data_IF_110802277062
#
_entry.id   IF_110802277062
#
_cell.length_a   1.000
_cell.length_b   1.000
_cell.length_c   1.000
_cell.angle_alpha   90.00
_cell.angle_beta   90.00
_cell.angle_gamma   90.00
#
_symmetry.space_group_name_H-M   'P 1'
#
loop_
_entity.id
_entity.type
_entity.pdbx_description
1 polymer ?
#
# COMPACT_ATOMS: atom_id res chain seq x y z
N UNK A 1 -9.82 -10.60 -38.30
CA UNK A 1 -9.08 -10.07 -38.80
C UNK A 1 -7.37 -10.24 -38.00
N UNK A 2 -6.90 -10.51 -38.63
CA UNK A 2 -5.34 -11.25 -38.03
C UNK A 2 -4.12 -9.91 -37.78
N UNK A 3 -4.15 -9.67 -36.60
CA UNK A 3 -3.49 -8.88 -35.72
C UNK A 3 -2.05 -8.62 -36.55
N UNK A 4 -2.01 -7.40 -37.35
CA UNK A 4 -0.78 -7.14 -37.82
C UNK A 4 0.45 -7.18 -36.83
N UNK A 5 1.72 -7.84 -36.84
CA UNK A 5 2.79 -8.05 -35.75
C UNK A 5 3.69 -6.67 -35.97
N UNK A 6 4.10 -6.32 -35.30
CA UNK A 6 5.24 -5.49 -35.41
C UNK A 6 6.16 -5.74 -36.04
N UNK A 7 6.67 -4.88 -37.35
CA UNK A 7 7.94 -5.25 -38.19
C UNK A 7 9.03 -4.67 -37.58
N UNK A 8 10.72 -5.27 -37.53
CA UNK A 8 11.87 -4.96 -37.14
C UNK A 8 12.88 -5.28 -38.29
N UNK A 9 13.72 -4.64 -38.44
CA UNK A 9 14.82 -4.97 -38.81
C UNK A 9 16.07 -4.82 -38.68
N UNK A 10 16.78 -6.89 -38.31
CA UNK A 10 17.27 -7.12 -38.45
C UNK A 10 18.41 -7.67 -39.18
N UNK A 11 19.83 -7.03 -39.28
CA UNK A 11 20.64 -7.17 -40.46
C UNK A 11 20.45 -6.79 -41.86
N UNK A 12 19.75 -5.82 -41.85
CA UNK A 12 19.07 -5.12 -42.70
C UNK A 12 18.22 -5.88 -43.30
N UNK A 13 17.14 -6.83 -42.84
CA UNK A 13 16.26 -7.21 -43.12
C UNK A 13 15.20 -7.07 -42.41
N UNK A 14 13.86 -6.87 -42.72
CA UNK A 14 12.36 -6.73 -42.33
C UNK A 14 12.14 -7.90 -42.04
N UNK A 15 11.99 -8.54 -40.78
CA UNK A 15 11.42 -9.58 -39.78
C UNK A 15 9.80 -9.08 -38.79
N UNK A 16 8.72 -9.87 -39.16
CA UNK A 16 7.50 -9.99 -38.27
C UNK A 16 8.64 -10.38 -36.67
N UNK A 17 8.23 -9.48 -35.89
CA UNK A 17 9.07 -10.30 -34.37
C UNK A 17 8.16 -11.11 -33.81
N UNK A 18 8.99 -12.31 -33.96
CA UNK A 18 8.19 -13.47 -32.77
C UNK A 18 7.31 -13.20 -31.88
N UNK A 19 6.50 -14.41 -31.23
CA UNK A 19 5.80 -14.01 -30.32
C UNK A 19 6.51 -13.92 -29.19
N UNK A 20 6.77 -13.09 -28.54
CA UNK A 20 7.30 -12.81 -27.31
C UNK A 20 8.57 -12.46 -27.19
N UNK A 21 9.25 -12.13 -28.12
CA UNK A 21 10.59 -11.36 -28.54
C UNK A 21 10.04 -10.07 -28.18
N UNK A 22 11.61 -9.35 -27.43
CA UNK A 22 11.50 -7.85 -27.19
C UNK A 22 12.34 -6.80 -27.92
N UNK A 23 11.86 -5.70 -28.47
CA UNK A 23 13.25 -4.57 -28.65
C UNK A 23 13.53 -4.16 -27.43
N UNK A 24 14.89 -4.26 -27.18
CA UNK A 24 15.68 -3.49 -26.32
C UNK A 24 15.04 -2.12 -26.76
N UNK A 25 14.91 -1.80 -25.37
CA UNK A 25 14.58 0.00 -25.29
C UNK A 25 13.21 0.01 -25.67
N UNK A 26 12.14 -0.91 -26.27
CA UNK A 26 11.25 -0.48 -26.08
C UNK A 26 10.34 -1.16 -25.10
N UNK A 27 8.64 -0.25 -24.60
CA UNK A 27 8.22 -0.72 -23.17
C UNK A 27 6.88 -1.59 -24.01
N UNK A 28 6.67 -2.78 -23.19
CA UNK A 28 5.05 -3.25 -23.82
C UNK A 28 4.33 -2.87 -23.70
N UNK A 29 3.45 -2.14 -24.56
CA UNK A 29 1.74 -1.41 -24.54
C UNK A 29 0.71 -2.38 -24.43
N UNK A 30 0.20 -2.91 -23.04
CA UNK A 30 -0.59 -3.31 -22.53
C UNK A 30 -2.10 -3.23 -24.11
N UNK A 31 -2.60 -4.69 -23.84
CA UNK A 31 -3.73 -4.55 -25.21
C UNK A 31 -5.13 -5.21 -23.93
N UNK A 32 -5.26 -5.40 -23.16
CA UNK A 32 -5.97 -6.11 -22.17
C UNK A 32 -5.37 -5.76 -20.52
N UNK A 33 -6.35 -5.97 -19.73
CA UNK A 33 -5.73 -6.35 -18.31
C UNK A 33 -4.83 -7.65 -17.86
N UNK A 34 -4.25 -7.13 -16.98
CA UNK A 34 -2.89 -8.45 -16.75
C UNK A 34 -3.08 -8.78 -15.23
N UNK A 35 -3.00 -9.97 -15.08
CA UNK A 35 -2.43 -10.47 -13.63
C UNK A 35 -0.88 -11.04 -13.85
N UNK A 36 -0.36 -10.80 -12.48
CA UNK A 36 0.79 -10.99 -12.38
C UNK A 36 0.79 -12.23 -11.19
N UNK A 37 1.54 -13.40 -11.17
CA UNK A 37 1.45 -14.39 -10.17
C UNK A 37 2.87 -14.20 -9.15
N UNK A 38 2.92 -14.36 -7.84
CA UNK A 38 4.05 -14.81 -6.93
C UNK A 38 3.59 -15.20 -5.83
N UNK A 39 4.28 -16.37 -5.65
CA UNK A 39 4.51 -17.55 -4.28
C UNK A 39 5.98 -17.62 -4.01
N UNK A 40 5.57 -18.29 -3.12
CA UNK A 40 7.06 -18.46 -1.72
C UNK A 40 7.85 -20.03 -2.67
N UNK A 41 7.16 -20.57 -3.82
CA UNK A 41 7.87 -21.84 -4.16
C UNK A 41 7.61 -21.02 -5.68
N UNK A 42 8.45 -19.97 -6.42
CA UNK A 42 8.10 -19.75 -7.71
C UNK A 42 9.77 -19.27 -7.69
N UNK A 43 10.09 -18.72 -9.13
CA UNK A 43 11.43 -18.30 -8.97
C UNK A 43 11.45 -17.02 -10.12
N UNK A 44 12.19 -15.82 -9.65
CA UNK A 44 12.28 -14.29 -10.53
C UNK A 44 12.92 -14.85 -11.71
N UNK A 45 13.34 -15.85 -12.40
CA UNK A 45 13.60 -16.07 -13.85
C UNK A 45 11.90 -16.04 -14.40
N UNK A 46 10.83 -16.34 -13.64
CA UNK A 46 9.91 -16.43 -14.54
C UNK A 46 9.40 -15.55 -15.05
N UNK A 47 8.45 -15.81 -15.85
CA UNK A 47 7.30 -14.76 -16.36
C UNK A 47 6.27 -13.99 -15.81
N UNK A 48 6.02 -14.25 -14.70
CA UNK A 48 4.75 -14.16 -13.29
C UNK A 48 3.43 -14.43 -14.26
N UNK A 49 3.10 -14.98 -15.41
CA UNK A 49 1.82 -14.89 -16.38
C UNK A 49 1.57 -16.40 -15.80
N UNK A 50 1.73 -17.49 -15.24
CA UNK A 50 0.80 -18.42 -14.72
C UNK A 50 1.06 -18.51 -12.81
N UNK A 51 -0.02 -19.08 -12.36
CA UNK A 51 -0.27 -19.19 -11.56
C UNK A 51 0.42 -20.73 -10.98
N UNK A 52 1.35 -20.66 -10.68
CA UNK A 52 2.23 -22.47 -10.37
C UNK A 52 3.97 -21.84 -9.92
N UNK A 53 4.88 -22.77 -9.79
CA UNK A 53 6.09 -22.62 -9.15
C UNK A 53 6.55 -22.56 -10.40
N UNK A 54 6.14 -23.23 -11.01
CA UNK A 54 7.16 -23.03 -12.75
C UNK A 54 6.85 -21.74 -13.33
N UNK A 55 5.84 -20.82 -13.12
CA UNK A 55 5.57 -19.55 -13.77
C UNK A 55 5.46 -18.60 -12.93
N UNK A 56 5.22 -18.53 -11.38
CA UNK A 56 4.73 -17.60 -10.13
C UNK A 56 6.52 -17.03 -10.52
N UNK A 57 6.34 -15.40 -9.77
CA UNK A 57 7.43 -14.98 -9.40
C UNK A 57 8.14 -15.56 -7.82
N UNK A 58 9.46 -15.67 -7.57
CA UNK A 58 9.59 -15.77 -6.14
C UNK A 58 9.28 -14.39 -4.70
N UNK A 59 9.43 -13.24 -5.81
CA UNK A 59 9.15 -11.88 -4.71
C UNK A 59 8.40 -11.32 -5.32
N UNK A 60 7.86 -10.30 -4.70
CA UNK A 60 6.53 -9.36 -4.86
C UNK A 60 7.74 -8.39 -5.57
N UNK A 61 8.39 -7.72 -5.13
CA UNK A 61 9.12 -6.44 -5.55
C UNK A 61 9.95 -7.02 -7.12
N UNK A 62 10.19 -8.20 -7.41
CA UNK A 62 10.19 -8.68 -9.12
C UNK A 62 8.56 -8.35 -9.81
N UNK A 63 7.51 -8.94 -9.36
CA UNK A 63 6.31 -8.25 -9.71
C UNK A 63 6.60 -7.01 -10.13
N UNK A 64 6.49 -5.86 -8.93
CA UNK A 64 6.29 -5.01 -9.21
C UNK A 64 7.72 -4.01 -10.30
N UNK A 65 8.66 -4.72 -10.17
CA UNK A 65 9.96 -4.48 -11.10
C UNK A 65 9.54 -4.71 -12.88
N UNK A 66 8.96 -5.91 -13.39
CA UNK A 66 8.40 -6.01 -14.52
C UNK A 66 6.99 -5.17 -14.57
N UNK A 67 6.27 -4.96 -14.10
CA UNK A 67 5.11 -4.04 -14.04
C UNK A 67 5.44 -2.52 -13.95
N UNK A 68 6.25 -2.05 -13.62
CA UNK A 68 6.87 -0.45 -13.93
C UNK A 68 7.43 -0.63 -14.88
N UNK A 69 8.20 -1.89 -15.81
CA UNK A 69 8.66 -1.51 -17.19
C UNK A 69 7.75 -1.23 -18.35
N UNK A 70 6.44 -1.54 -18.09
CA UNK A 70 5.32 -1.72 -18.79
C UNK A 70 4.87 -0.27 -19.53
N UNK A 71 3.96 -0.06 -20.72
CA UNK A 71 3.20 0.68 -20.50
C UNK A 71 1.61 0.25 -20.32
N UNK A 72 0.76 0.59 -19.13
CA UNK A 72 -0.35 0.07 -18.89
C UNK A 72 -1.53 0.20 -20.41
N UNK A 73 -1.14 1.85 -20.86
CA UNK A 73 -2.43 2.15 -21.09
C UNK A 73 -3.79 2.79 -20.58
N UNK A 74 -4.75 1.94 -21.02
CA UNK A 74 -5.87 2.64 -20.14
C UNK A 74 -5.91 1.21 -19.71
N UNK A 75 -5.07 0.03 -18.98
CA UNK A 75 -5.63 -1.11 -18.75
C UNK A 75 -4.78 -1.56 -17.17
N UNK A 76 -6.27 -1.51 -16.63
CA UNK A 76 -5.11 -2.39 -15.07
C UNK A 76 -4.27 -3.52 -14.84
N UNK A 77 -3.50 -3.39 -14.08
CA UNK A 77 -2.53 -4.92 -13.58
C UNK A 77 -2.89 -5.59 -11.84
N UNK A 78 -2.90 -6.64 -11.91
CA UNK A 78 -3.16 -7.66 -11.05
C UNK A 78 -1.58 -7.72 -10.57
N UNK A 79 -1.24 -8.04 -9.38
CA UNK A 79 -0.46 -8.77 -8.75
C UNK A 79 -0.89 -9.77 -7.80
N UNK A 80 -0.91 -10.82 -8.04
CA UNK A 80 -1.67 -12.00 -7.22
C UNK A 80 -0.45 -12.82 -6.30
N UNK A 81 -0.94 -12.68 -5.32
CA UNK A 81 0.65 -12.95 -4.21
C UNK A 81 -0.31 -13.98 -3.28
N UNK A 82 0.18 -15.37 -3.73
CA UNK A 82 -0.07 -16.33 -2.85
C UNK A 82 0.02 -16.62 -1.44
N UNK A 83 -0.57 -16.83 -0.64
CA UNK A 83 0.00 -17.37 1.27
C UNK A 83 1.13 -17.93 1.16
N UNK A 84 2.17 -17.10 1.97
CA UNK A 84 3.25 -17.08 2.47
C UNK A 84 3.51 -15.47 2.80
N UNK A 85 5.09 -15.60 3.42
CA UNK A 85 5.67 -14.05 3.83
C UNK A 85 6.61 -13.35 2.84
N UNK A 86 6.51 -12.72 2.05
CA UNK A 86 7.08 -11.76 1.14
C UNK A 86 8.02 -11.13 2.12
N UNK A 87 9.21 -10.13 1.66
CA UNK A 87 10.26 -8.96 2.26
C UNK A 87 9.00 -7.79 1.71
N UNK A 88 10.13 -6.97 2.15
CA UNK A 88 9.46 -5.63 2.24
C UNK A 88 9.36 -4.90 0.26
N UNK A 89 8.45 -4.22 0.15
CA UNK A 89 8.30 -3.85 -1.32
C UNK A 89 8.51 -2.09 -1.46
N UNK A 90 9.19 -1.71 -2.64
CA UNK A 90 9.06 -0.62 -2.88
C UNK A 90 8.04 -0.57 -3.92
N UNK A 91 7.35 0.88 -3.96
CA UNK A 91 6.12 0.42 -5.31
C UNK A 91 7.22 1.47 -6.47
N UNK A 92 6.69 0.94 -7.84
CA UNK A 92 7.03 2.16 -8.63
C UNK A 92 6.16 2.03 -9.81
N UNK A 93 5.65 2.97 -10.24
CA UNK A 93 4.67 3.64 -11.22
C UNK A 93 4.85 2.66 -12.80
N UNK A 94 3.83 2.42 -12.97
CA UNK A 94 4.15 1.86 -14.65
C UNK A 94 3.78 3.13 -15.46
N UNK A 95 4.17 2.85 -16.69
CA UNK A 95 3.80 4.33 -17.41
C UNK A 95 1.90 3.78 -18.08
N UNK A 96 1.33 4.69 -18.22
CA UNK A 96 -0.28 4.41 -18.89
C UNK A 96 -1.14 5.58 -17.48
N UNK A 97 -2.14 5.27 -17.95
CA UNK A 97 -3.09 5.58 -16.59
C UNK A 97 -3.72 4.27 -15.63
N UNK A 98 -3.24 2.82 -16.36
CA UNK A 98 -3.92 2.15 -15.39
C UNK A 98 -3.06 1.73 -14.17
N UNK A 99 -4.21 1.23 -12.97
CA UNK A 99 -3.73 0.97 -11.62
C UNK A 99 -3.31 0.01 -11.52
N UNK A 100 -2.23 -0.09 -10.40
CA UNK A 100 -1.78 -1.14 -10.04
C UNK A 100 -2.50 -1.96 -8.93
N UNK A 101 -3.04 -2.92 -8.47
CA UNK A 101 -3.53 -3.76 -7.13
C UNK A 101 -2.59 -4.39 -7.06
N UNK A 102 -2.24 -4.78 -5.38
CA UNK A 102 -1.39 -5.92 -4.98
C UNK A 102 -2.92 -6.31 -4.28
N UNK A 103 -3.23 -7.84 -4.56
CA UNK A 103 -4.02 -8.55 -3.87
C UNK A 103 -3.01 -9.76 -3.04
N UNK A 104 -3.23 -9.75 -2.10
CA UNK A 104 -2.87 -10.89 -1.18
C UNK A 104 -3.83 -12.20 -0.99
N UNK A 105 -3.47 -13.98 -0.87
CA UNK A 105 -4.93 -15.00 -0.91
C UNK A 105 -5.64 -14.50 0.56
N UNK A 106 -5.33 -12.95 0.82
CA UNK A 106 -6.14 -12.81 2.45
C UNK A 106 -5.01 -12.44 3.47
N UNK A 107 -5.82 -11.50 4.19
CA UNK A 107 -4.47 -10.51 5.36
C UNK A 107 -4.12 -11.79 6.72
N UNK A 108 -4.72 -12.39 6.57
CA UNK A 108 -4.03 -13.80 7.51
C UNK A 108 -3.48 -14.84 6.68
N UNK A 109 -3.19 -14.35 5.72
CA UNK A 109 -2.48 -15.64 4.72
C UNK A 109 -1.27 -14.86 3.78
N UNK A 110 -1.05 -13.95 3.70
CA UNK A 110 -0.24 -12.77 2.90
C UNK A 110 0.23 -12.26 3.89
N UNK A 111 1.95 -12.09 4.13
CA UNK A 111 2.27 -11.62 4.87
C UNK A 111 3.15 -10.35 4.14
N UNK A 112 3.70 -9.22 4.00
CA UNK A 112 5.03 -8.15 3.65
C UNK A 112 5.34 -7.90 4.91
N UNK A 113 6.28 -8.92 5.38
CA UNK A 113 7.79 -8.92 6.48
C UNK A 113 8.67 -7.29 5.98
N UNK A 114 8.31 -6.38 6.68
CA UNK A 114 9.67 -5.44 6.20
C UNK A 114 10.74 -5.45 7.40
N UNK A 115 10.89 -6.79 8.08
CA UNK A 115 12.03 -7.06 9.34
C UNK A 115 12.38 -5.50 9.46
N UNK A 116 13.55 -5.06 9.17
CA UNK A 116 14.54 -4.17 9.53
C UNK A 116 14.02 -2.96 9.07
N UNK A 117 13.47 -3.06 7.77
CA UNK A 117 13.08 -1.55 7.06
C UNK A 117 11.06 -1.51 7.15
N UNK A 118 10.56 -0.37 6.85
CA UNK A 118 9.14 -0.19 6.38
C UNK A 118 8.61 -1.47 5.45
N UNK A 119 7.68 -2.06 5.67
CA UNK A 119 7.19 -2.97 4.58
C UNK A 119 6.66 -2.85 3.27
N UNK A 120 6.23 -1.35 3.50
CA UNK A 120 5.85 -0.85 1.70
C UNK A 120 6.10 0.40 2.47
N UNK A 121 7.04 0.96 0.84
CA UNK A 121 8.03 2.14 1.01
C UNK A 121 6.66 3.02 -0.47
N UNK A 122 6.08 3.78 -0.41
CA UNK A 122 5.62 4.07 -1.95
C UNK A 122 6.33 5.17 -2.48
N UNK A 123 7.60 5.51 -2.07
CA UNK A 123 8.68 6.33 -3.07
C UNK A 123 7.41 7.69 -3.72
N UNK A 124 7.34 7.76 -4.39
CA UNK A 124 6.62 8.79 -5.65
C UNK A 124 5.30 8.05 -6.50
N UNK A 125 5.42 6.93 -6.20
CA UNK A 125 4.41 6.15 -6.42
C UNK A 125 2.95 6.22 -6.20
N UNK A 126 1.76 6.53 -7.53
CA UNK A 126 0.35 7.32 -7.45
C UNK A 126 -0.51 6.02 -7.51
N UNK A 127 -0.36 4.95 -8.11
CA UNK A 127 -1.13 4.37 -8.84
C UNK A 127 -1.82 2.89 -8.33
N UNK A 128 -1.41 2.50 -7.01
CA UNK A 128 -1.51 1.51 -6.10
C UNK A 128 -2.25 1.38 -5.33
N UNK A 129 -3.07 0.30 -5.34
CA UNK A 129 -4.75 -0.55 -4.33
C UNK A 129 -3.43 -1.57 -3.82
N UNK A 130 -3.48 -1.39 -2.18
CA UNK A 130 -3.36 -2.58 -1.66
C UNK A 130 -4.52 -3.49 -0.77
N UNK A 131 -4.41 -4.74 -0.73
CA UNK A 131 -5.86 -5.88 -0.51
C UNK A 131 -5.32 -6.78 0.03
N UNK A 132 -5.95 -7.46 0.93
CA UNK A 132 -5.98 -8.93 1.36
C UNK A 132 -4.52 -9.24 1.70
N UNK A 133 -3.92 -8.30 2.08
CA UNK A 133 -2.69 -8.90 3.01
C UNK A 133 -2.52 -8.09 3.95
N UNK A 134 -1.59 -8.58 5.19
CA UNK A 134 -0.73 -8.14 6.16
C UNK A 134 0.53 -7.48 6.18
N UNK A 135 0.58 -5.78 7.16
CA UNK A 135 1.61 -5.16 6.93
C UNK A 135 2.70 -5.55 8.39
N UNK A 136 3.64 -5.85 8.52
CA UNK A 136 4.01 -5.98 9.61
C UNK A 136 6.23 -5.47 9.78
N UNK A 137 6.38 -4.75 11.04
CA UNK A 137 8.16 -4.71 10.70
C UNK A 137 8.44 -4.52 12.17
N UNK A 138 9.56 -5.38 12.56
CA UNK A 138 10.31 -5.20 13.53
C UNK A 138 11.16 -4.37 13.67
N UNK A 139 11.48 -3.25 12.62
CA UNK A 139 12.48 -2.18 12.93
C UNK A 139 12.00 -0.80 12.03
N UNK A 140 10.47 -0.97 11.40
CA UNK A 140 10.03 0.23 10.64
C UNK A 140 8.52 0.42 10.89
N UNK A 141 7.88 0.62 9.70
CA UNK A 141 6.58 1.02 9.71
C UNK A 141 5.75 0.09 8.83
N UNK A 142 4.51 -0.10 8.78
CA UNK A 142 3.78 -1.02 7.86
C UNK A 142 3.50 -0.06 6.41
N UNK A 143 3.30 0.78 6.50
CA UNK A 143 3.32 1.53 5.29
C UNK A 143 4.15 3.20 5.47
N UNK A 144 4.66 3.64 4.46
CA UNK A 144 5.56 4.97 4.36
C UNK A 144 4.99 5.29 3.20
N UNK A 145 4.35 6.41 3.12
CA UNK A 145 4.29 7.38 2.27
C UNK A 145 4.34 8.84 2.57
N UNK A 146 5.53 8.82 1.21
CA UNK A 146 6.35 10.48 0.99
C UNK A 146 5.88 11.50 0.23
N UNK A 147 6.52 12.53 0.46
CA UNK A 147 5.92 13.65 -0.32
C UNK A 147 5.32 13.21 -1.91
N UNK A 148 4.20 13.83 -2.25
CA UNK A 148 3.59 13.37 -3.94
C UNK A 148 3.12 12.15 -4.03
N UNK A 149 3.77 10.94 -3.06
CA UNK A 149 3.06 9.97 -3.47
C UNK A 149 1.87 9.59 -3.37
N UNK A 150 1.00 8.80 -3.39
CA UNK A 150 -0.42 8.27 -2.96
C UNK A 150 -0.68 6.60 -2.97
N UNK A 151 -1.20 6.27 -1.98
CA UNK A 151 -1.47 4.67 -1.53
C UNK A 151 -2.86 4.58 -1.33
N UNK A 152 -3.57 3.60 -1.92
CA UNK A 152 -5.26 3.13 -1.47
C UNK A 152 -4.91 1.86 -0.81
N UNK A 153 -5.66 1.74 0.73
CA UNK A 153 -5.97 0.01 1.33
C UNK A 153 -7.15 -0.06 1.46
N UNK A 154 -7.04 -1.49 1.27
CA UNK A 154 -8.96 -2.24 1.45
C UNK A 154 -8.51 -3.83 1.59
N UNK A 155 -9.28 -3.78 3.18
CA UNK A 155 -9.25 -5.41 3.90
C UNK A 155 -7.89 -5.76 3.40
N UNK A 156 -6.79 -5.09 4.40
CA UNK A 156 -5.60 -5.43 4.46
C UNK A 156 -5.85 -5.72 5.87
N UNK A 157 -4.40 -5.95 6.62
CA UNK A 157 -4.56 -5.97 8.23
C UNK A 157 -2.93 -5.63 8.77
N UNK A 158 -3.15 -4.64 9.61
CA UNK A 158 -1.72 -4.33 10.47
C UNK A 158 -0.99 -4.75 10.87
N UNK A 159 0.05 -5.64 11.37
CA UNK A 159 0.37 -6.52 12.66
C UNK A 159 1.47 -5.68 13.11
N UNK A 160 2.36 -6.14 13.91
CA UNK A 160 3.23 -5.32 14.64
C UNK A 160 4.30 -4.58 13.89
N UNK A 161 4.38 -3.43 14.11
CA UNK A 161 5.25 -1.98 13.99
C UNK A 161 6.35 -1.31 14.72
N UNK A 162 7.67 -1.27 14.48
CA UNK A 162 8.04 -0.77 16.04
C UNK A 162 7.90 0.64 15.29
N UNK A 163 8.00 1.23 14.67
CA UNK A 163 7.42 2.57 14.30
C UNK A 163 5.87 2.92 14.23
N UNK A 164 5.62 3.05 12.41
CA UNK A 164 3.87 3.22 12.42
C UNK A 164 3.17 2.24 12.08
N UNK A 165 1.88 1.86 11.58
CA UNK A 165 1.23 1.42 10.84
C UNK A 165 1.29 1.90 9.59
N UNK A 166 1.22 3.34 10.12
CA UNK A 166 0.84 4.21 8.60
C UNK A 166 1.75 5.22 8.76
N UNK A 167 2.78 5.68 7.79
CA UNK A 167 3.68 6.38 8.13
C UNK A 167 3.15 7.31 6.80
N UNK A 168 2.50 8.68 6.76
CA UNK A 168 2.44 9.74 5.93
C UNK A 168 2.52 10.91 5.99
N UNK A 169 4.19 11.09 5.45
CA UNK A 169 4.94 12.39 5.61
C UNK A 169 4.71 13.15 4.05
N UNK A 170 3.69 14.32 4.09
CA UNK A 170 3.51 14.52 2.40
C UNK A 170 2.64 14.10 1.60
N UNK A 171 2.59 12.09 1.43
CA UNK A 171 1.84 11.96 1.29
C UNK A 171 0.15 12.04 1.18
N UNK A 172 -0.40 11.40 0.49
CA UNK A 172 -1.79 10.77 0.34
C UNK A 172 -2.06 9.39 0.50
N UNK A 173 -3.00 8.95 1.87
CA UNK A 173 -3.49 7.71 2.05
C UNK A 173 -5.00 7.82 2.01
N UNK A 174 -5.85 6.86 0.90
CA UNK A 174 -7.45 6.22 1.12
C UNK A 174 -7.23 5.05 1.66
N UNK A 175 -8.33 4.99 3.18
CA UNK A 175 -8.37 3.76 3.36
C UNK A 175 -9.96 3.58 3.28
N UNK A 176 -10.18 2.45 3.09
CA UNK A 176 -11.49 1.96 2.96
C UNK A 176 -11.40 0.51 3.87
N UNK A 177 -12.29 -0.03 4.60
CA UNK A 177 -12.30 -0.86 5.49
C UNK A 177 -11.44 -1.59 5.70
N UNK A 178 -10.74 -2.42 7.24
CA UNK A 178 -9.08 -3.02 6.99
C UNK A 178 -9.15 -3.23 8.70
N UNK A 179 -8.21 -4.67 9.16
CA UNK A 179 -7.82 -4.44 10.69
C UNK A 179 -6.51 -4.48 11.25
N UNK A 180 -6.57 -4.33 12.47
CA UNK A 180 -5.34 -4.08 12.76
C UNK A 180 -5.32 -5.12 13.91
N UNK A 181 -3.79 -6.26 13.79
CA UNK A 181 -4.14 -7.55 14.79
C UNK A 181 -2.20 -7.08 15.71
N UNK A 182 -1.43 -6.06 15.68
CA UNK A 182 -0.85 -5.94 16.26
C UNK A 182 -0.25 -4.52 16.59
N UNK A 183 -0.04 -4.01 18.00
CA UNK A 183 0.34 -2.36 18.06
C UNK A 183 1.95 -2.10 17.54
N UNK A 184 1.79 -0.52 17.41
CA UNK A 184 2.79 0.19 16.96
C UNK A 184 2.72 1.57 17.75
N UNK A 185 3.74 2.14 17.42
CA UNK A 185 3.94 3.46 18.55
C UNK A 185 2.54 4.36 18.07
N UNK A 186 2.39 5.26 16.72
CA UNK A 186 0.87 5.46 16.08
C UNK A 186 0.38 4.43 14.88
N UNK A 187 -0.61 4.49 15.05
CA UNK A 187 -1.63 3.80 13.90
C UNK A 187 -1.69 4.46 12.56
N UNK A 188 -1.94 5.76 12.46
CA UNK A 188 -2.39 6.74 11.94
C UNK A 188 -1.47 7.98 12.18
N UNK A 189 -0.39 7.93 11.70
CA UNK A 189 0.82 9.50 11.62
C UNK A 189 0.85 10.26 10.63
N UNK A 190 0.42 11.40 10.67
CA UNK A 190 0.47 12.53 9.25
C UNK A 190 1.23 13.42 9.51
N UNK A 191 2.21 13.86 8.49
CA UNK A 191 2.78 15.11 8.82
C UNK A 191 3.11 15.43 7.46
N UNK A 192 3.93 16.93 7.45
CA UNK A 192 4.78 17.52 6.73
C UNK A 192 3.59 17.73 5.51
N UNK A 193 2.61 18.28 5.34
CA UNK A 193 1.18 18.13 4.54
C UNK A 193 0.97 16.99 3.89
N UNK A 194 0.68 15.76 5.06
CA UNK A 194 0.58 14.49 4.83
C UNK A 194 -0.88 15.00 4.57
N UNK A 195 -1.87 13.52 4.19
CA UNK A 195 -3.28 13.22 4.04
C UNK A 195 -3.84 11.88 3.82
N UNK A 196 -4.58 12.07 5.46
CA UNK A 196 -5.20 10.57 5.50
C UNK A 196 -6.23 10.54 5.79
N UNK A 197 -7.42 9.93 4.45
CA UNK A 197 -9.05 9.78 4.11
C UNK A 197 -9.06 8.54 4.86
N UNK A 198 -9.56 8.05 5.62
CA UNK A 198 -10.10 6.86 6.15
C UNK A 198 -11.65 7.23 6.97
N UNK A 199 -12.47 7.34 6.12
CA UNK A 199 -14.49 7.77 6.59
C UNK A 199 -14.99 6.98 6.23
N UNK A 200 -16.03 6.89 6.75
CA UNK A 200 -17.14 6.17 7.13
C UNK A 200 -16.52 4.37 6.74
N UNK A 201 -15.46 4.09 7.55
CA UNK A 201 -15.07 2.41 6.82
C UNK A 201 -15.38 1.88 8.56
N UNK A 202 -15.13 0.55 8.54
CA UNK A 202 -14.93 -0.34 9.49
C UNK A 202 -13.78 -0.40 9.98
N UNK A 203 -12.96 -0.04 11.15
CA UNK A 203 -11.14 -0.62 11.35
C UNK A 203 -11.96 -1.33 12.42
N UNK A 204 -11.30 -2.93 12.44
CA UNK A 204 -11.22 -3.88 13.33
C UNK A 204 -10.05 -4.17 13.90
N UNK A 205 -9.97 -3.79 15.21
CA UNK A 205 -8.78 -4.17 16.29
C UNK A 205 -8.86 -5.55 17.20
N UNK A 206 -7.86 -6.51 16.32
CA UNK A 206 -8.80 -7.93 16.50
C UNK A 206 -7.97 -8.40 18.47
N UNK A 207 -7.77 -7.22 19.08
CA UNK A 207 -7.19 -7.62 20.30
C UNK A 207 -7.47 -6.19 20.81
N UNK A 208 -6.97 -6.75 22.44
CA UNK A 208 -7.01 -4.94 22.98
C UNK A 208 -5.34 -4.56 22.27
N UNK A 209 -5.55 -3.36 21.26
CA UNK A 209 -3.87 -3.36 21.14
C UNK A 209 -3.33 -1.73 21.34
N UNK A 210 -2.06 -1.98 21.77
CA UNK A 210 -1.33 -0.88 22.64
C UNK A 210 -1.01 -0.04 21.39
N UNK A 211 -0.93 1.22 21.61
CA UNK A 211 -0.48 2.52 21.10
C UNK A 211 0.68 3.50 21.93
N UNK A 212 2.08 3.34 21.97
CA UNK A 212 2.64 3.50 22.73
C UNK A 212 2.77 4.91 22.59
N UNK A 213 2.59 5.69 21.60
CA UNK A 213 2.26 7.32 21.62
C UNK A 213 0.90 7.63 21.25
N UNK A 214 0.17 7.34 20.28
CA UNK A 214 -1.08 7.83 20.20
C UNK A 214 -1.93 6.84 18.67
N UNK A 215 -3.11 6.41 19.17
CA UNK A 215 -4.06 5.66 17.73
C UNK A 215 -3.80 7.03 16.49
N UNK A 216 -3.72 8.25 16.58
CA UNK A 216 -3.90 9.22 15.36
C UNK A 216 -2.93 10.34 16.04
N UNK A 217 -1.85 10.82 15.27
CA UNK A 217 -1.01 11.63 15.64
C UNK A 217 -1.11 12.35 14.44
N UNK A 218 -1.52 14.10 14.08
CA UNK A 218 -1.63 14.77 13.10
C UNK A 218 -0.68 16.10 13.36
N UNK A 219 0.31 16.40 12.15
CA UNK A 219 1.33 17.44 12.55
C UNK A 219 1.96 18.04 11.20
N UNK A 220 2.29 19.17 11.60
CA UNK A 220 2.75 20.55 10.43
C UNK A 220 2.33 20.46 9.37
N UNK A 221 1.28 21.26 9.51
CA UNK A 221 0.34 21.58 8.49
C UNK A 221 -0.81 20.32 7.77
N UNK A 222 -0.42 18.94 8.11
CA UNK A 222 -1.41 18.07 8.15
C UNK A 222 -2.90 18.00 8.22
N UNK A 223 -3.51 16.64 7.30
CA UNK A 223 -5.51 16.52 7.10
C UNK A 223 -5.36 15.23 7.50
N UNK A 224 -6.12 15.10 8.57
CA UNK A 224 -7.13 13.98 8.49
C UNK A 224 -8.29 14.13 8.54
N UNK A 225 -9.12 13.10 7.48
CA UNK A 225 -10.53 13.22 7.54
C UNK A 225 -10.98 11.05 7.99
N UNK A 226 -11.40 11.22 9.08
CA UNK A 226 -11.43 9.85 10.06
C UNK A 226 -12.98 10.22 10.67
N UNK A 227 -13.78 10.97 9.81
CA UNK A 227 -15.12 10.65 10.51
C UNK A 227 -16.26 9.72 10.39
N UNK A 228 -17.11 9.34 11.00
CA UNK A 228 -17.92 8.56 10.28
C UNK A 228 -17.90 6.90 10.68
N UNK A 229 -16.36 6.51 11.36
CA UNK A 229 -16.12 5.23 11.67
C UNK A 229 -16.66 4.58 12.54
N UNK A 230 -16.75 3.11 11.76
CA UNK A 230 -17.10 2.17 12.84
C UNK A 230 -15.62 1.47 13.81
N UNK A 231 -15.73 1.75 14.94
CA UNK A 231 -14.72 0.33 15.52
C UNK A 231 -14.55 -0.49 16.47
N UNK A 232 -14.18 -1.65 16.30
CA UNK A 232 -14.35 -2.84 16.87
C UNK A 232 -13.03 -2.95 18.24
N UNK A 233 -12.82 -3.81 18.89
CA UNK A 233 -12.25 -4.01 19.81
C UNK A 233 -11.42 -2.91 20.48
N UNK A 234 -10.09 -3.40 21.59
CA UNK A 234 -10.05 -2.02 21.91
C UNK A 234 -8.64 -1.05 21.80
N UNK A 235 -8.20 -0.44 22.20
CA UNK A 235 -6.94 0.40 22.10
C UNK A 235 -6.85 0.89 23.06
N UNK A 236 -5.14 0.67 23.81
CA UNK A 236 -4.70 1.47 24.84
C UNK A 236 -3.89 2.36 24.52
N UNK A 237 -3.81 3.44 24.94
CA UNK A 237 -2.78 4.76 24.83
C UNK A 237 -3.68 6.16 24.28
N UNK A 238 -2.69 6.83 23.95
CA UNK A 238 -3.60 8.37 23.95
C UNK A 238 -4.33 8.20 22.27
N UNK A 239 -5.58 8.80 22.77
CA UNK A 239 -6.54 8.35 21.38
C UNK A 239 -5.92 9.39 20.21
N UNK A 240 -5.39 10.70 20.13
CA UNK A 240 -4.90 11.71 19.39
C UNK A 240 -3.86 12.36 20.04
N UNK A 241 -3.14 12.74 18.93
CA UNK A 241 -2.37 13.94 18.99
C UNK A 241 -2.66 14.81 17.87
N UNK A 242 -2.69 16.16 17.81
CA UNK A 242 -2.78 17.71 16.82
C UNK A 242 -1.95 18.53 17.37
N UNK A 243 -1.14 19.14 15.75
CA UNK A 243 0.09 20.58 16.39
C UNK A 243 -0.16 21.00 15.39
N UNK A 244 0.76 22.20 15.43
CA UNK A 244 0.95 22.93 14.33
C UNK A 244 0.52 22.78 12.86
N UNK A 245 -0.83 23.36 13.15
CA UNK A 245 -1.97 23.86 12.29
C UNK A 245 -2.41 22.61 11.49
N UNK A 246 -2.22 21.87 12.08
CA UNK A 246 -2.82 20.04 11.13
C UNK A 246 -4.37 20.19 11.89
N UNK A 247 -5.05 19.58 11.13
CA UNK A 247 -6.13 18.71 11.51
C UNK A 247 -6.32 17.33 11.58
N UNK A 248 -7.33 17.16 12.87
CA UNK A 248 -8.05 15.95 13.05
C UNK A 248 -9.42 15.97 12.55
N UNK A 249 -9.93 15.63 11.04
CA UNK A 249 -11.67 15.69 11.05
C UNK A 249 -12.59 14.92 11.37
N UNK A 250 -13.71 14.94 12.45
CA UNK A 250 -14.32 13.18 12.94
C UNK A 250 -15.43 13.82 13.13
N UNK A 251 -15.84 15.47 12.23
CA UNK A 251 -17.50 15.59 12.61
C UNK A 251 -18.16 15.85 13.29
N UNK A 252 -17.37 16.24 14.80
CA UNK A 252 -18.23 16.08 16.35
C UNK A 252 -18.58 15.49 17.14
N UNK A 253 -17.92 14.26 16.13
CA UNK A 253 -18.05 13.10 17.02
C UNK A 253 -17.58 12.77 18.72
N UNK A 254 -17.08 13.82 19.40
CA UNK A 254 -16.60 13.97 19.97
C UNK A 254 -15.08 13.50 21.02
N UNK A 255 -14.43 13.93 21.65
CA UNK A 255 -13.30 13.81 22.62
C UNK A 255 -12.56 12.45 22.40
N UNK A 256 -13.75 11.64 22.95
CA UNK A 256 -13.86 9.52 22.91
C UNK A 256 -14.03 9.43 21.44
N UNK A 257 -14.47 9.69 20.53
CA UNK A 257 -14.36 8.82 19.32
C UNK A 257 -13.80 8.65 18.68
N UNK A 258 -12.20 8.30 19.02
CA UNK A 258 -11.10 7.54 18.44
C UNK A 258 -10.57 6.51 19.55
N UNK A 259 -10.17 5.19 18.89
CA UNK A 259 -9.94 4.57 20.08
C UNK A 259 -8.47 5.06 20.75
N UNK A 260 -8.96 4.49 22.35
CA UNK A 260 -7.45 4.50 22.95
C UNK A 260 -8.02 4.89 24.73
N UNK A 261 -7.40 4.45 25.93
CA UNK A 261 -7.48 4.79 26.83
C UNK A 261 -6.76 6.20 27.67
N UNK A 262 -6.55 7.14 27.21
CA UNK A 262 -5.95 8.17 27.62
C UNK A 262 -6.74 9.22 26.79
N UNK A 263 -7.05 10.42 27.68
CA UNK A 263 -7.21 11.28 26.77
C UNK A 263 -6.57 12.32 25.77
N UNK A 264 -6.93 12.67 24.49
CA UNK A 264 -6.21 13.30 23.39
C UNK A 264 -5.45 14.49 23.87
N UNK A 265 -4.79 14.70 22.87
CA UNK A 265 -4.04 16.34 23.29
C UNK A 265 -4.00 17.21 22.13
N UNK A 266 -4.71 18.14 22.13
CA UNK A 266 -4.75 19.27 21.12
C UNK A 266 -3.47 20.22 21.77
N UNK A 267 -2.40 20.54 20.66
CA UNK A 267 -1.31 21.19 20.92
C UNK A 267 -1.52 22.43 19.84
N UNK A 268 -0.52 23.41 20.42
CA UNK A 268 -0.82 24.93 19.39
C UNK A 268 -0.58 24.58 17.96
N UNK A 269 -2.13 25.55 17.53
CA UNK A 269 -2.83 25.45 16.17
C UNK A 269 -3.06 24.61 15.61
N UNK A 270 -3.41 23.09 16.23
CA UNK A 270 -4.13 22.13 16.31
C UNK A 270 -5.33 22.13 16.56
N UNK A 271 -6.29 21.44 15.48
CA UNK A 271 -7.71 21.08 15.66
C UNK A 271 -8.18 19.45 15.83
N UNK A 272 -8.95 19.55 16.54
CA UNK A 272 -9.46 17.99 16.27
C UNK A 272 -11.27 18.55 16.37
N UNK A 273 -11.76 18.07 15.20
CA UNK A 273 -13.34 18.84 14.80
C UNK A 273 -14.08 17.93 14.47
#
# INVERSE_FOLDING_TARGET
MTARRPLVRVGGRIRQLPAGDTLPGVRELLTAARTYYVRTDGSDSNDGLSNSSGGAFATAQKAIDVVASLDTGIYNVTLSISAGTFGAITLKDPLGSGSVTISGAGASQTILDGASVDAVNCGLSRKYVLSALRMRSSGGSGITCLAGAAVTISGVDFGSCAAYHLNIAGGTLNGASYSVSGGAAVHWYCANGGQIVCAGITLTLSASIAFTTAFAFCNVASFMRVNANTFSGAATGVRYTVANGSVIFVSGAGESYLPGSAAGNVGAGGQYA
#
